data_IF_963536466006
#
_entry.id   IF_963536466006
#
_cell.length_a   1.000
_cell.length_b   1.000
_cell.length_c   1.000
_cell.angle_alpha   90.00
_cell.angle_beta   90.00
_cell.angle_gamma   90.00
#
_symmetry.space_group_name_H-M   'P 1'
#
loop_
_entity.id
_entity.type
_entity.pdbx_description
1 polymer ?
#
# COMPACT_ATOMS: atom_id res chain seq x y z
N UNK A 1 3.52 -8.62 2.48
CA UNK A 1 4.02 -9.52 3.30
C UNK A 1 3.39 -9.27 4.86
N UNK A 2 2.36 -9.76 5.10
CA UNK A 2 1.89 -9.99 6.31
C UNK A 2 1.95 -11.20 7.36
N UNK A 3 3.28 -11.98 7.14
CA UNK A 3 3.33 -13.04 7.88
C UNK A 3 4.70 -13.26 8.01
N UNK A 4 5.24 -13.39 9.50
CA UNK A 4 6.84 -13.23 10.12
C UNK A 4 6.44 -15.10 11.03
N UNK A 5 7.66 -15.68 10.20
CA UNK A 5 7.89 -17.32 10.94
C UNK A 5 7.51 -17.11 12.68
N UNK A 6 7.14 -18.42 13.15
CA UNK A 6 6.86 -18.58 14.55
C UNK A 6 8.78 -18.35 15.40
N UNK A 7 9.60 -19.28 14.54
CA UNK A 7 10.66 -19.19 14.75
C UNK A 7 11.66 -17.69 13.63
N UNK A 8 12.81 -16.74 14.39
CA UNK A 8 13.37 -16.47 14.03
C UNK A 8 12.88 -15.44 13.27
N UNK A 9 11.88 -14.58 13.95
CA UNK A 9 11.16 -13.28 13.47
C UNK A 9 11.89 -12.25 13.67
N UNK A 10 12.85 -12.04 14.11
CA UNK A 10 13.91 -10.66 13.92
C UNK A 10 14.88 -11.00 13.07
N UNK A 11 15.15 -12.26 12.26
CA UNK A 11 16.18 -12.20 11.35
C UNK A 11 15.01 -12.16 10.15
N UNK A 12 13.88 -12.63 10.11
CA UNK A 12 12.86 -12.35 9.02
C UNK A 12 12.79 -10.85 8.69
N UNK A 13 12.59 -10.16 9.81
CA UNK A 13 12.40 -8.81 9.75
C UNK A 13 13.29 -8.24 9.40
N UNK A 14 14.54 -8.10 9.78
CA UNK A 14 16.20 -7.71 9.89
C UNK A 14 16.04 -7.51 7.80
N UNK A 15 15.79 -9.13 7.36
CA UNK A 15 15.85 -9.04 5.73
C UNK A 15 15.39 -8.42 4.98
N UNK A 16 13.46 -8.29 5.45
CA UNK A 16 12.85 -7.74 4.83
C UNK A 16 12.93 -5.94 4.89
N UNK A 17 13.15 -5.74 5.95
CA UNK A 17 13.26 -4.15 6.27
C UNK A 17 14.99 -4.16 4.95
N UNK A 18 16.43 -4.65 5.20
CA UNK A 18 17.47 -4.87 4.17
C UNK A 18 17.01 -4.50 2.88
N UNK A 19 15.89 -5.39 2.07
CA UNK A 19 15.29 -5.87 0.73
C UNK A 19 14.92 -4.49 0.74
N UNK A 20 13.61 -3.99 1.29
CA UNK A 20 12.90 -3.22 0.78
C UNK A 20 13.55 -1.87 1.27
N UNK A 21 15.17 -1.76 1.95
CA UNK A 21 16.02 -0.54 1.90
C UNK A 21 15.07 0.57 2.82
N UNK A 22 14.17 -0.61 4.11
CA UNK A 22 14.09 0.18 4.73
C UNK A 22 14.83 0.51 6.23
N UNK A 23 14.88 1.80 6.90
CA UNK A 23 15.64 1.97 8.04
C UNK A 23 14.72 1.70 8.99
N UNK A 24 15.04 0.58 10.16
CA UNK A 24 14.55 0.49 11.42
C UNK A 24 15.34 0.29 12.81
N UNK A 25 14.92 0.97 13.72
CA UNK A 25 15.76 1.41 15.09
C UNK A 25 15.11 0.98 16.32
N UNK A 26 15.36 -0.37 16.82
CA UNK A 26 14.42 -0.81 17.96
C UNK A 26 15.16 -2.41 18.15
N UNK A 27 14.02 -3.47 18.12
CA UNK A 27 14.10 -4.52 18.14
C UNK A 27 14.87 -5.60 17.21
N UNK A 28 15.20 -4.59 16.25
CA UNK A 28 16.19 -5.12 15.01
C UNK A 28 16.61 -3.43 14.25
N UNK A 29 18.11 -3.25 13.94
CA UNK A 29 18.72 -2.19 13.56
C UNK A 29 19.06 -2.36 12.20
N UNK A 30 18.52 -1.48 11.47
CA UNK A 30 18.85 -1.55 9.90
C UNK A 30 19.01 -0.60 9.37
N UNK A 31 20.20 0.04 8.78
CA UNK A 31 20.23 1.37 8.33
C UNK A 31 19.58 1.57 6.99
N UNK A 32 18.79 2.50 6.92
CA UNK A 32 18.18 3.05 5.47
C UNK A 32 19.37 2.71 4.59
N UNK A 33 18.89 2.38 3.03
CA UNK A 33 20.02 2.00 1.87
C UNK A 33 18.95 2.05 1.32
N UNK A 34 19.55 2.15 -0.58
CA UNK A 34 18.45 1.91 -1.68
C UNK A 34 17.82 0.09 -1.73
N UNK A 35 16.25 0.26 -2.11
CA UNK A 35 15.56 -0.73 -2.22
C UNK A 35 16.46 -1.65 -3.13
N UNK A 36 16.38 -3.11 -2.66
CA UNK A 36 16.37 -3.77 -3.84
C UNK A 36 15.96 -4.06 -5.19
N UNK A 37 14.40 -3.81 -5.25
CA UNK A 37 13.02 -4.13 -6.08
C UNK A 37 13.07 -2.72 -5.82
N UNK A 38 12.00 -1.88 -6.91
CA UNK A 38 10.68 -0.47 -6.69
C UNK A 38 10.22 -1.71 -6.01
N UNK A 39 9.29 -1.03 -4.62
CA UNK A 39 8.06 -1.25 -4.18
C UNK A 39 7.34 -1.00 -4.34
N UNK A 40 6.68 -0.61 -5.61
CA UNK A 40 5.87 -0.16 -6.54
C UNK A 40 5.05 -0.98 -7.87
N UNK A 41 6.57 -1.71 -8.44
CA UNK A 41 6.40 -2.57 -9.20
C UNK A 41 5.23 -3.82 -9.26
N UNK A 42 5.53 -4.06 -7.67
CA UNK A 42 4.40 -5.28 -7.15
C UNK A 42 3.15 -4.94 -6.02
N UNK A 43 2.93 -4.08 -6.41
CA UNK A 43 1.27 -3.44 -5.61
C UNK A 43 0.48 -4.26 -6.11
N UNK A 44 -0.09 -5.08 -4.98
CA UNK A 44 -1.28 -5.69 -5.37
C UNK A 44 -2.73 -4.79 -5.25
N UNK A 45 -3.45 -5.11 -6.39
CA UNK A 45 -4.90 -4.54 -6.81
C UNK A 45 -5.07 -4.46 -5.01
N UNK A 46 -5.98 -3.12 -5.20
CA UNK A 46 -6.72 -2.85 -3.71
C UNK A 46 -8.02 -3.58 -3.29
N UNK A 47 -7.96 -4.17 -2.38
CA UNK A 47 -9.21 -4.91 -2.08
C UNK A 47 -10.26 -4.18 -2.27
N UNK A 48 -11.28 -5.16 -2.54
CA UNK A 48 -12.47 -4.70 -2.74
C UNK A 48 -13.60 -3.47 -2.32
N UNK A 49 -13.32 -3.59 -0.93
CA UNK A 49 -13.94 -3.14 0.35
C UNK A 49 -13.48 -1.73 0.61
N UNK A 50 -12.04 -2.03 0.28
CA UNK A 50 -11.05 -0.72 0.61
C UNK A 50 -11.64 0.28 -0.77
N UNK A 51 -12.05 -0.36 -1.85
CA UNK A 51 -12.15 0.42 -2.91
C UNK A 51 -13.52 1.25 -3.36
N UNK A 52 -14.65 0.32 -1.80
CA UNK A 52 -15.79 1.43 -1.65
C UNK A 52 -15.64 1.98 -0.98
N UNK A 53 -14.58 2.02 0.28
CA UNK A 53 -14.62 2.67 1.18
C UNK A 53 -13.99 3.91 0.47
N UNK A 54 -12.61 3.85 -0.14
CA UNK A 54 -12.28 5.34 -0.77
C UNK A 54 -12.65 5.80 -1.43
N UNK A 55 -14.19 4.97 -2.25
CA UNK A 55 -15.19 6.10 -3.15
C UNK A 55 -16.26 6.27 -2.42
N UNK A 56 -16.80 6.48 -1.28
CA UNK A 56 -17.43 7.08 -0.75
C UNK A 56 -17.04 8.29 -0.16
N UNK A 57 -15.66 7.83 0.59
CA UNK A 57 -15.09 9.14 0.73
C UNK A 57 -15.05 10.38 -0.09
N UNK A 58 -14.51 9.72 -1.01
CA UNK A 58 -14.65 10.97 -2.10
C UNK A 58 -15.43 11.51 -2.86
N UNK A 59 -16.90 10.71 -2.91
CA UNK A 59 -18.20 11.46 -2.93
C UNK A 59 -18.51 11.96 -1.78
N UNK A 60 -18.00 12.01 -0.74
CA UNK A 60 -18.18 12.76 0.77
C UNK A 60 -17.36 14.18 0.48
N UNK A 61 -16.34 13.94 0.21
CA UNK A 61 -15.82 15.19 0.07
C UNK A 61 -15.27 15.99 -0.98
N UNK A 62 -16.00 15.59 -2.20
CA UNK A 62 -16.23 16.22 -3.75
C UNK A 62 -17.49 16.31 -4.70
N UNK A 63 -18.75 16.06 -3.53
CA UNK A 63 -19.67 16.20 -4.26
C UNK A 63 -20.23 16.26 -4.80
N UNK A 64 -19.53 17.49 -6.18
CA UNK A 64 -20.01 18.50 -7.15
C UNK A 64 -18.86 17.20 -8.46
N UNK A 65 -17.96 16.70 -7.71
CA UNK A 65 -17.04 16.17 -8.81
C UNK A 65 -17.86 14.64 -9.17
N UNK A 66 -18.08 14.38 -7.89
CA UNK A 66 -18.93 13.17 -7.78
C UNK A 66 -20.12 12.87 -8.87
N UNK A 67 -20.75 13.99 -8.73
CA UNK A 67 -22.06 13.90 -9.51
C UNK A 67 -21.95 14.02 -11.17
N UNK A 68 -20.73 14.27 -11.49
CA UNK A 68 -20.36 14.20 -12.89
C UNK A 68 -19.17 12.84 -13.36
N UNK A 69 -18.99 12.22 -12.36
CA UNK A 69 -18.48 11.00 -12.63
C UNK A 69 -19.55 9.77 -12.33
N UNK A 70 -19.41 8.59 -13.37
CA UNK A 70 -20.38 7.60 -13.49
C UNK A 70 -19.51 6.80 -12.13
N UNK A 71 -20.28 5.18 -11.78
CA UNK A 71 -20.19 5.02 -10.98
C UNK A 71 -18.58 3.91 -11.22
N UNK A 72 -18.80 3.87 -12.51
CA UNK A 72 -17.29 3.10 -12.71
C UNK A 72 -16.11 3.77 -13.30
N UNK A 73 -16.14 5.11 -13.74
CA UNK A 73 -14.69 6.34 -13.33
C UNK A 73 -14.46 6.49 -12.07
N UNK A 74 -15.49 6.56 -11.32
CA UNK A 74 -15.25 6.75 -9.61
C UNK A 74 -14.36 5.50 -8.98
N UNK A 75 -14.93 4.82 -9.41
CA UNK A 75 -14.22 2.82 -8.96
C UNK A 75 -12.24 3.30 -9.44
N UNK A 76 -12.42 3.49 -10.96
CA UNK A 76 -11.21 3.59 -11.51
C UNK A 76 -10.26 4.49 -11.31
N UNK A 77 -11.14 5.80 -11.02
CA UNK A 77 -10.09 7.26 -9.97
C UNK A 77 -9.53 6.31 -8.87
N UNK A 78 -10.36 5.42 -7.86
CA UNK A 78 -9.75 5.18 -6.82
C UNK A 78 -8.93 4.27 -6.61
N UNK A 79 -8.72 3.69 -8.06
CA UNK A 79 -8.00 2.06 -8.09
C UNK A 79 -6.77 3.40 -8.73
N UNK A 80 -6.57 4.00 -9.40
CA UNK A 80 -5.46 4.97 -9.85
C UNK A 80 -4.83 5.77 -8.98
N UNK A 81 -5.46 6.10 -8.13
CA UNK A 81 -5.28 7.11 -7.18
C UNK A 81 -4.72 6.52 -5.72
N UNK A 82 -5.13 5.18 -5.13
CA UNK A 82 -4.33 4.28 -3.85
C UNK A 82 -4.01 3.08 -4.43
N UNK A 83 -4.38 2.62 -5.72
CA UNK A 83 -3.61 1.28 -6.03
C UNK A 83 -3.08 1.44 -7.40
N UNK A 84 -1.62 1.89 -7.81
CA UNK A 84 -1.36 1.68 -9.06
C UNK A 84 -1.11 0.45 -9.41
N UNK A 85 -1.62 -0.35 -10.72
CA UNK A 85 -1.87 -1.07 -11.20
C UNK A 85 -0.09 -1.51 -11.64
#
# INVERSE_FOLDING_TARGET
EAFVPHSGGRGYIRKLCERRGLACSGAVNVAGREPETDPFEKAAPLAPDLIRENARRFVQQNPDQARKMSKVDLVDHVKSTHGQT
#
